data_IF_855068057533
#
_entry.id   IF_855068057533
#
_cell.length_a   1.000
_cell.length_b   1.000
_cell.length_c   1.000
_cell.angle_alpha   90.00
_cell.angle_beta   90.00
_cell.angle_gamma   90.00
#
_symmetry.space_group_name_H-M   'P 1'
#
loop_
_entity.id
_entity.type
_entity.pdbx_description
1 polymer ?
#
# COMPACT_ATOMS: atom_id res chain seq x y z
N UNK A 1 -11.72 4.77 26.21
CA UNK A 1 -10.79 5.66 25.21
C UNK A 1 -11.07 4.83 24.45
N UNK A 2 -11.51 5.28 23.21
CA UNK A 2 -11.72 4.59 21.84
C UNK A 2 -10.50 4.64 20.97
N UNK A 3 -9.66 3.54 21.00
CA UNK A 3 -8.73 3.56 19.90
C UNK A 3 -8.81 3.40 18.79
N UNK A 4 -8.16 4.34 17.98
CA UNK A 4 -8.43 4.44 16.22
C UNK A 4 -7.37 3.39 15.77
N UNK A 5 -8.74 2.34 14.99
CA UNK A 5 -8.27 1.33 14.47
C UNK A 5 -7.32 1.74 13.21
N UNK A 6 -6.80 0.69 12.72
CA UNK A 6 -6.28 1.00 11.70
C UNK A 6 -7.12 1.10 10.11
N UNK A 7 -8.07 0.69 10.29
CA UNK A 7 -9.06 1.52 9.32
C UNK A 7 -9.58 2.80 9.78
N UNK A 8 -9.92 2.79 10.38
CA UNK A 8 -10.03 4.37 11.05
C UNK A 8 -8.68 5.74 10.34
N UNK A 9 -7.18 4.97 10.95
CA UNK A 9 -6.65 5.56 10.19
C UNK A 9 -6.73 5.49 8.90
N UNK A 10 -6.69 4.72 7.75
CA UNK A 10 -6.92 4.52 6.46
C UNK A 10 -8.07 5.81 5.82
N UNK A 11 -8.99 5.74 6.66
CA UNK A 11 -10.48 6.56 6.41
C UNK A 11 -9.46 8.01 6.63
N UNK A 12 -9.43 8.39 7.96
CA UNK A 12 -9.36 9.68 8.14
C UNK A 12 -7.60 10.20 7.40
N UNK A 13 -6.77 9.59 6.95
CA UNK A 13 -5.87 10.15 7.20
C UNK A 13 -5.51 9.52 5.54
N UNK A 14 -5.62 8.73 4.90
CA UNK A 14 -5.48 8.09 3.25
C UNK A 14 -6.37 7.99 2.37
N UNK A 15 -7.34 8.68 2.54
CA UNK A 15 -8.76 8.32 1.39
C UNK A 15 -8.66 9.63 0.55
N UNK A 16 -8.28 10.70 1.01
CA UNK A 16 -7.95 11.78 0.24
C UNK A 16 -7.15 11.90 -0.67
N UNK A 17 -7.59 10.97 -1.80
CA UNK A 17 -6.96 11.31 -3.50
C UNK A 17 -7.70 11.15 -4.51
N UNK A 18 -7.67 12.35 -4.88
CA UNK A 18 -8.48 12.97 -6.32
C UNK A 18 -7.43 13.64 -7.54
N UNK A 19 -6.61 12.60 -8.34
CA UNK A 19 -5.96 12.91 -9.32
C UNK A 19 -6.24 12.27 -11.01
N UNK A 20 -6.32 13.16 -11.73
CA UNK A 20 -7.03 12.35 -12.91
C UNK A 20 -6.21 11.69 -13.40
N UNK A 21 -7.08 10.72 -13.93
CA UNK A 21 -6.33 9.06 -14.55
C UNK A 21 -6.21 8.18 -13.30
N UNK A 22 -6.43 8.45 -12.23
CA UNK A 22 -6.82 7.98 -11.07
C UNK A 22 -8.48 6.67 -11.19
N UNK A 23 -7.83 5.35 -11.58
CA UNK A 23 -8.65 4.37 -12.03
C UNK A 23 -9.37 3.95 -10.55
N UNK A 24 -8.83 3.69 -9.43
CA UNK A 24 -8.79 3.01 -8.29
C UNK A 24 -7.66 3.42 -7.45
N UNK A 25 -8.48 4.02 -5.93
CA UNK A 25 -7.97 4.92 -5.16
C UNK A 25 -7.40 4.03 -4.69
N UNK A 26 -7.15 4.24 -2.71
CA UNK A 26 -6.73 3.95 -1.83
C UNK A 26 -7.94 3.07 -1.15
N UNK A 27 -7.52 1.70 -0.98
CA UNK A 27 -8.72 0.89 -0.59
C UNK A 27 -9.43 -0.63 -1.13
N UNK A 28 -8.64 -0.89 -2.01
CA UNK A 28 -7.95 -2.28 -2.42
C UNK A 28 -6.57 -2.76 -2.93
N UNK A 29 -5.88 -3.74 -2.93
CA UNK A 29 -5.29 -4.61 -3.30
C UNK A 29 -4.05 -3.65 -3.67
N UNK A 30 -4.26 -3.05 -4.40
CA UNK A 30 -3.73 -1.87 -5.71
C UNK A 30 -4.22 -0.70 -5.83
N UNK A 31 -3.28 0.37 -6.01
CA UNK A 31 -4.07 1.71 -6.70
C UNK A 31 -3.58 1.61 -8.30
N UNK A 32 -4.67 1.92 -8.80
CA UNK A 32 -4.65 2.07 -10.83
C UNK A 32 -4.66 2.97 -11.12
N UNK A 33 -3.72 3.68 -11.98
CA UNK A 33 -3.46 4.65 -12.44
C UNK A 33 -3.29 4.50 -14.10
N UNK A 34 -4.36 4.82 -14.79
CA UNK A 34 -3.97 5.13 -16.09
C UNK A 34 -4.22 5.97 -17.13
N UNK A 35 -2.43 6.10 -17.54
CA UNK A 35 -1.82 7.14 -17.81
C UNK A 35 -2.06 7.81 -19.65
N UNK A 36 -2.44 6.51 -20.28
CA UNK A 36 -2.80 6.48 -21.58
C UNK A 36 -3.92 5.47 -21.72
N UNK A 37 -4.77 5.99 -23.07
CA UNK A 37 -5.85 4.68 -23.32
C UNK A 37 -5.18 3.18 -23.89
N UNK A 38 -5.46 2.50 -22.72
CA UNK A 38 -5.39 0.85 -22.89
C UNK A 38 -3.99 0.54 -22.05
N UNK A 39 -3.68 1.36 -21.28
CA UNK A 39 -2.47 0.75 -20.19
C UNK A 39 -3.13 1.30 -18.94
N UNK A 40 -3.15 0.58 -17.78
CA UNK A 40 -3.17 0.43 -16.08
C UNK A 40 -1.50 0.20 -15.86
N UNK A 41 -1.32 1.44 -15.15
CA UNK A 41 -0.23 1.17 -13.62
C UNK A 41 -1.18 1.07 -12.58
N UNK A 42 -0.31 -0.70 -12.09
CA UNK A 42 -0.76 -0.61 -10.73
C UNK A 42 0.38 -0.77 -9.60
N UNK A 43 0.16 -0.12 -8.35
CA UNK A 43 0.65 0.13 -7.45
C UNK A 43 0.00 -0.26 -6.28
N UNK A 44 1.14 -1.74 -5.91
CA UNK A 44 1.04 -1.48 -4.25
C UNK A 44 2.38 -1.25 -3.72
N UNK A 45 1.68 -1.32 -2.22
CA UNK A 45 2.94 -0.79 -1.05
C UNK A 45 2.92 -1.43 0.26
N UNK A 46 3.93 -2.36 0.59
CA UNK A 46 3.71 -2.68 1.93
C UNK A 46 4.57 -2.37 2.91
N UNK A 47 4.18 -2.04 4.32
CA UNK A 47 5.05 -1.80 5.57
C UNK A 47 5.92 -2.84 6.03
N UNK A 48 7.38 -3.28 6.07
CA UNK A 48 7.94 -4.50 6.77
C UNK A 48 8.15 -3.64 8.20
N UNK A 49 8.05 -4.10 9.42
CA UNK A 49 8.34 -3.79 10.96
C UNK A 49 9.43 -4.99 11.13
N UNK A 50 10.50 -4.40 11.79
CA UNK A 50 11.80 -5.06 12.63
C UNK A 50 11.20 -6.00 13.36
N UNK A 51 11.44 -7.31 13.77
CA UNK A 51 10.75 -7.66 14.82
C UNK A 51 9.69 -8.10 14.93
N UNK A 52 8.90 -8.02 13.58
CA UNK A 52 7.61 -8.59 13.55
C UNK A 52 8.07 -9.40 12.16
N UNK A 53 8.03 -8.93 11.13
CA UNK A 53 8.20 -9.07 9.34
C UNK A 53 9.51 -9.62 9.04
N UNK A 54 10.68 -9.14 9.97
CA UNK A 54 12.05 -9.60 9.94
C UNK A 54 12.40 -9.56 11.19
N UNK A 55 13.70 -10.13 10.86
CA UNK A 55 14.65 -10.36 12.38
C UNK A 55 16.30 -9.92 11.75
N UNK A 56 16.75 -9.36 12.35
CA UNK A 56 18.31 -9.04 12.18
C UNK A 56 19.42 -9.86 12.38
N UNK A 57 19.26 -11.25 11.38
CA UNK A 57 20.27 -11.66 10.69
C UNK A 57 21.29 -11.52 9.94
N UNK A 58 22.40 -11.44 9.95
CA UNK A 58 23.69 -11.17 9.39
C UNK A 58 22.93 -11.90 7.91
N UNK A 59 22.69 -11.37 7.50
CA UNK A 59 22.52 -11.14 5.53
C UNK A 59 22.07 -12.94 5.56
N UNK A 60 20.80 -12.84 5.00
CA UNK A 60 19.81 -13.17 3.45
C UNK A 60 18.08 -12.94 3.63
N UNK A 61 17.97 -12.26 2.54
CA UNK A 61 16.85 -12.08 2.01
C UNK A 61 15.73 -11.38 2.93
N UNK A 62 15.21 -10.25 2.76
CA UNK A 62 13.63 -9.45 3.32
C UNK A 62 12.80 -9.47 2.57
N UNK A 63 13.10 -10.09 1.34
CA UNK A 63 11.83 -10.04 0.58
C UNK A 63 11.91 -10.80 -0.37
N UNK A 64 11.21 -12.08 0.21
CA UNK A 64 10.54 -13.35 -1.28
C UNK A 64 9.22 -12.77 -2.12
N UNK A 65 9.84 -11.96 -3.17
CA UNK A 65 8.62 -11.36 -4.00
C UNK A 65 7.08 -12.36 -3.99
N UNK A 66 6.46 -11.60 -3.97
CA UNK A 66 5.04 -11.59 -3.79
C UNK A 66 4.62 -10.21 -3.90
N UNK A 67 4.00 -9.65 -5.24
CA UNK A 67 3.08 -9.09 -5.70
C UNK A 67 1.50 -9.26 -5.07
#
# INVERSE_FOLDING_TARGET
MQYMTEFDFIRQYLQKQKSSGLILGIGDDAAIIRPSHGFDLCFSADMLLKDRHFFLTPLRKIWHGKC
#
